data_IF_737877518994
#
_entry.id   IF_737877518994
#
_cell.length_a   1.000
_cell.length_b   1.000
_cell.length_c   1.000
_cell.angle_alpha   90.00
_cell.angle_beta   90.00
_cell.angle_gamma   90.00
#
_symmetry.space_group_name_H-M   'P 1'
#
loop_
_entity.id
_entity.type
_entity.pdbx_description
1 polymer ?
#
# COMPACT_ATOMS: atom_id res chain seq x y z
N UNK A 1 -78.10 46.69 -113.58
CA UNK A 1 -77.64 46.69 -111.96
C UNK A 1 -78.77 45.51 -111.75
N UNK A 2 -79.18 44.83 -112.35
CA UNK A 2 -79.87 43.66 -111.89
C UNK A 2 -79.35 42.42 -111.74
N UNK A 3 -78.57 42.06 -112.90
CA UNK A 3 -78.26 40.94 -113.35
C UNK A 3 -76.69 40.62 -112.18
N UNK A 4 -76.36 41.78 -112.11
CA UNK A 4 -74.74 41.80 -110.85
C UNK A 4 -74.79 40.84 -109.48
N UNK A 5 -76.55 41.19 -109.06
CA UNK A 5 -76.96 41.12 -107.44
C UNK A 5 -77.13 39.49 -107.49
N UNK A 6 -77.80 38.56 -108.65
CA UNK A 6 -77.76 37.71 -108.74
C UNK A 6 -76.56 36.53 -108.95
N UNK A 7 -75.55 36.84 -109.48
CA UNK A 7 -74.33 36.13 -109.68
C UNK A 7 -73.96 36.42 -108.06
N UNK A 8 -73.77 37.39 -107.53
CA UNK A 8 -73.06 37.82 -106.39
C UNK A 8 -73.64 36.60 -105.26
N UNK A 9 -74.84 36.55 -105.15
CA UNK A 9 -75.82 35.53 -104.26
C UNK A 9 -75.40 34.14 -104.72
N UNK A 10 -75.26 33.56 -105.96
CA UNK A 10 -74.54 32.30 -105.96
C UNK A 10 -73.50 32.07 -106.07
N UNK A 11 -72.34 32.64 -105.87
CA UNK A 11 -71.09 32.85 -105.59
C UNK A 11 -71.06 33.12 -104.34
N UNK A 12 -71.40 33.68 -103.39
CA UNK A 12 -71.90 33.62 -101.83
C UNK A 12 -72.10 32.26 -101.36
N UNK A 13 -73.47 31.82 -102.06
CA UNK A 13 -73.71 29.88 -101.59
C UNK A 13 -73.11 29.17 -102.38
N UNK A 14 -72.03 29.26 -103.12
CA UNK A 14 -70.82 28.62 -103.82
C UNK A 14 -70.07 28.49 -101.72
N UNK A 15 -69.49 29.75 -101.99
CA UNK A 15 -68.41 29.95 -100.82
C UNK A 15 -68.96 29.53 -99.64
N UNK A 16 -70.28 29.37 -99.01
CA UNK A 16 -70.82 29.01 -98.16
C UNK A 16 -70.49 27.59 -98.10
N UNK A 17 -71.12 26.80 -98.90
CA UNK A 17 -70.94 25.25 -99.43
C UNK A 17 -69.67 25.07 -99.29
N UNK A 18 -68.43 25.34 -99.97
CA UNK A 18 -67.06 24.99 -99.76
C UNK A 18 -66.78 25.43 -98.49
N UNK A 19 -66.98 26.11 -97.42
CA UNK A 19 -66.57 26.07 -95.93
C UNK A 19 -66.93 25.57 -95.10
N UNK A 20 -68.49 24.97 -95.56
CA UNK A 20 -69.34 24.33 -95.03
C UNK A 20 -68.39 22.87 -95.21
N UNK A 21 -68.24 22.43 -96.25
CA UNK A 21 -67.12 20.97 -96.89
C UNK A 21 -65.99 20.96 -96.06
N UNK A 22 -65.39 22.07 -96.23
CA UNK A 22 -64.02 22.20 -95.37
C UNK A 22 -64.02 22.04 -93.91
N UNK A 23 -65.62 22.69 -93.35
CA UNK A 23 -65.61 22.24 -92.04
C UNK A 23 -65.77 20.85 -91.52
N UNK A 24 -66.75 20.18 -92.59
CA UNK A 24 -66.95 18.93 -92.30
C UNK A 24 -65.70 18.13 -92.55
N UNK A 25 -64.69 18.04 -93.10
CA UNK A 25 -63.50 17.59 -92.96
C UNK A 25 -62.88 17.69 -92.39
N UNK A 26 -62.56 19.25 -91.62
CA UNK A 26 -61.98 19.62 -90.42
C UNK A 26 -62.84 18.70 -89.34
N UNK A 27 -63.89 19.05 -89.23
CA UNK A 27 -64.57 17.60 -87.75
C UNK A 27 -64.22 16.21 -88.18
N UNK A 28 -64.36 15.90 -89.78
CA UNK A 28 -64.04 13.91 -89.46
C UNK A 28 -62.78 13.72 -89.08
N UNK A 29 -61.34 14.87 -89.28
CA UNK A 29 -60.60 14.56 -89.06
C UNK A 29 -60.32 14.98 -87.32
N UNK A 30 -60.57 15.39 -87.05
CA UNK A 30 -60.78 15.68 -85.36
C UNK A 30 -61.02 14.71 -84.87
N UNK A 31 -62.53 14.07 -85.61
CA UNK A 31 -62.99 12.86 -84.59
C UNK A 31 -62.44 11.56 -85.02
N UNK A 32 -61.41 11.13 -86.34
CA UNK A 32 -60.08 9.87 -86.50
C UNK A 32 -59.53 10.62 -85.57
N UNK A 33 -58.32 11.93 -84.93
CA UNK A 33 -57.92 12.24 -84.35
C UNK A 33 -58.49 11.87 -82.91
N UNK A 34 -59.46 12.36 -82.56
CA UNK A 34 -60.15 11.70 -81.06
C UNK A 34 -60.01 10.26 -80.93
N UNK A 35 -60.61 9.51 -81.93
CA UNK A 35 -60.61 8.09 -81.65
C UNK A 35 -58.80 7.30 -81.58
N UNK A 36 -58.52 7.71 -81.84
CA UNK A 36 -56.86 7.58 -81.55
C UNK A 36 -55.97 7.93 -80.93
N UNK A 37 -56.42 8.95 -80.32
CA UNK A 37 -55.96 9.42 -78.67
C UNK A 37 -56.51 8.24 -77.87
N UNK A 38 -57.97 8.59 -78.13
CA UNK A 38 -58.80 7.40 -77.08
C UNK A 38 -58.40 5.97 -76.62
N UNK A 39 -57.84 5.45 -78.07
CA UNK A 39 -57.33 4.33 -77.87
C UNK A 39 -56.08 4.03 -77.89
N UNK A 40 -55.14 5.05 -77.86
CA UNK A 40 -53.71 5.04 -77.39
C UNK A 40 -53.97 5.07 -76.16
N UNK A 41 -55.27 6.50 -75.00
CA UNK A 41 -55.35 5.96 -73.44
C UNK A 41 -55.72 4.94 -73.43
N UNK A 42 -56.63 4.47 -73.62
CA UNK A 42 -57.39 3.33 -73.52
C UNK A 42 -56.36 1.93 -73.01
N UNK A 43 -55.08 1.82 -74.22
CA UNK A 43 -53.95 1.23 -74.09
C UNK A 43 -53.18 0.95 -72.71
N UNK A 44 -52.60 2.66 -72.97
CA UNK A 44 -51.86 3.03 -71.72
C UNK A 44 -52.41 3.03 -70.48
N UNK A 45 -53.78 3.18 -70.31
CA UNK A 45 -54.54 2.45 -69.19
C UNK A 45 -54.13 0.78 -68.61
N UNK A 46 -54.37 0.34 -69.52
CA UNK A 46 -54.39 -1.41 -69.75
C UNK A 46 -52.79 -1.68 -69.18
N UNK A 47 -51.67 -1.07 -69.60
CA UNK A 47 -50.56 -1.54 -69.28
C UNK A 47 -50.33 -0.87 -68.12
N UNK A 48 -51.02 0.47 -67.41
CA UNK A 48 -50.87 0.97 -65.87
C UNK A 48 -51.57 -0.62 -65.22
N UNK A 49 -52.61 -0.77 -65.85
CA UNK A 49 -53.61 -2.02 -64.83
C UNK A 49 -52.37 -3.25 -64.56
N UNK A 50 -52.02 -3.69 -66.00
CA UNK A 50 -51.03 -4.58 -65.78
C UNK A 50 -49.88 -4.44 -64.78
N UNK A 51 -49.16 -2.96 -65.02
CA UNK A 51 -47.82 -2.97 -63.94
C UNK A 51 -48.78 -3.12 -62.09
N UNK A 52 -49.81 -2.49 -61.77
CA UNK A 52 -50.28 -2.30 -60.69
C UNK A 52 -50.24 -3.75 -60.45
N UNK A 53 -50.96 -4.84 -60.92
CA UNK A 53 -51.60 -6.02 -61.09
C UNK A 53 -49.96 -6.73 -60.53
N UNK A 54 -49.16 -6.40 -61.38
CA UNK A 54 -47.68 -6.89 -61.47
C UNK A 54 -47.14 -6.81 -59.74
N UNK A 55 -47.26 -5.35 -59.32
CA UNK A 55 -46.38 -4.90 -58.39
C UNK A 55 -47.25 -5.22 -57.50
N UNK A 56 -48.64 -5.62 -57.11
CA UNK A 56 -49.13 -6.45 -56.16
C UNK A 56 -49.20 -7.64 -55.63
N UNK A 57 -48.58 -8.01 -57.04
CA UNK A 57 -48.43 -9.74 -56.37
C UNK A 57 -47.17 -10.24 -56.25
N UNK A 58 -45.76 -9.06 -56.63
CA UNK A 58 -44.41 -9.22 -56.23
C UNK A 58 -44.37 -8.70 -54.84
N UNK A 59 -45.05 -8.01 -54.32
CA UNK A 59 -44.93 -7.39 -53.29
C UNK A 59 -46.03 -8.13 -52.35
N UNK A 60 -46.65 -8.98 -52.10
CA UNK A 60 -47.42 -9.99 -51.64
C UNK A 60 -46.75 -11.31 -51.30
N UNK A 61 -45.58 -11.95 -51.39
CA UNK A 61 -45.25 -12.48 -51.63
C UNK A 61 -43.48 -12.18 -50.40
N UNK A 62 -42.98 -10.66 -50.48
CA UNK A 62 -42.13 -10.45 -49.63
C UNK A 62 -43.19 -9.97 -48.28
N UNK A 63 -44.25 -9.66 -48.27
CA UNK A 63 -44.98 -9.13 -46.94
C UNK A 63 -45.43 -10.60 -46.52
N UNK A 64 -45.56 -11.66 -46.83
CA UNK A 64 -45.81 -12.69 -46.41
C UNK A 64 -44.62 -13.39 -45.70
N UNK A 65 -43.43 -13.29 -46.43
CA UNK A 65 -42.00 -13.78 -45.81
C UNK A 65 -41.74 -12.45 -44.62
N UNK A 66 -41.89 -10.88 -44.78
CA UNK A 66 -42.33 -10.64 -43.71
C UNK A 66 -42.35 -10.92 -42.46
N UNK A 67 -43.58 -11.40 -42.73
CA UNK A 67 -44.57 -11.60 -41.91
C UNK A 67 -44.21 -13.27 -40.74
N UNK A 68 -43.93 -14.20 -41.93
CA UNK A 68 -43.23 -15.53 -41.35
C UNK A 68 -41.73 -15.13 -40.13
N UNK A 69 -41.20 -14.14 -40.91
CA UNK A 69 -39.49 -14.05 -40.42
C UNK A 69 -39.92 -13.10 -39.01
N UNK A 70 -41.16 -12.22 -38.69
CA UNK A 70 -41.31 -11.07 -37.53
C UNK A 70 -42.14 -12.35 -36.62
N UNK A 71 -42.79 -13.26 -36.58
CA UNK A 71 -43.35 -14.44 -36.12
C UNK A 71 -42.44 -15.63 -35.34
N UNK A 72 -41.18 -16.04 -35.81
CA UNK A 72 -40.19 -16.56 -36.22
C UNK A 72 -38.93 -15.86 -34.81
N UNK A 73 -38.81 -14.13 -34.74
CA UNK A 73 -38.16 -13.19 -34.29
C UNK A 73 -39.09 -13.36 -33.33
N UNK A 74 -40.22 -13.13 -32.89
CA UNK A 74 -41.01 -13.48 -31.54
C UNK A 74 -41.26 -14.35 -30.66
N UNK A 75 -41.10 -15.50 -31.59
CA UNK A 75 -41.08 -17.05 -31.01
C UNK A 75 -39.99 -16.92 -29.99
N UNK A 76 -38.58 -16.79 -31.27
CA UNK A 76 -37.17 -16.60 -29.95
C UNK A 76 -36.55 -15.77 -29.33
N UNK A 77 -37.47 -14.29 -29.40
CA UNK A 77 -37.47 -13.62 -28.53
C UNK A 77 -38.05 -14.05 -26.80
N UNK A 78 -39.27 -14.54 -27.19
CA UNK A 78 -39.72 -15.49 -25.90
C UNK A 78 -39.09 -16.11 -25.53
N UNK A 79 -38.39 -17.08 -25.68
CA UNK A 79 -37.46 -18.33 -25.47
C UNK A 79 -36.23 -17.74 -24.88
N UNK A 80 -35.75 -16.85 -24.87
CA UNK A 80 -34.64 -15.70 -24.71
C UNK A 80 -35.10 -15.26 -23.15
N UNK A 81 -36.49 -14.42 -23.27
CA UNK A 81 -36.89 -14.18 -22.00
C UNK A 81 -37.30 -15.59 -21.26
N UNK A 82 -37.71 -16.26 -21.75
CA UNK A 82 -37.69 -17.62 -20.53
C UNK A 82 -36.50 -18.05 -19.87
N UNK A 83 -35.47 -18.39 -21.05
CA UNK A 83 -34.63 -18.58 -20.73
C UNK A 83 -33.70 -17.71 -19.37
N UNK A 84 -33.62 -16.70 -20.04
CA UNK A 84 -33.54 -15.60 -18.67
C UNK A 84 -33.40 -15.53 -17.22
N UNK A 85 -35.27 -16.00 -17.15
CA UNK A 85 -36.23 -15.70 -15.88
C UNK A 85 -35.49 -17.33 -15.29
N UNK A 86 -34.87 -18.16 -15.94
CA UNK A 86 -34.51 -19.23 -15.31
C UNK A 86 -33.33 -19.34 -14.99
N UNK A 87 -32.26 -18.69 -15.52
CA UNK A 87 -31.19 -18.37 -15.36
C UNK A 87 -31.08 -17.10 -13.87
N UNK A 88 -32.02 -16.27 -13.57
CA UNK A 88 -32.38 -15.36 -12.82
C UNK A 88 -32.49 -16.10 -11.49
N UNK A 89 -33.59 -16.67 -11.31
CA UNK A 89 -33.88 -18.06 -10.47
C UNK A 89 -32.28 -18.71 -9.78
N UNK A 90 -31.64 -19.13 -11.13
CA UNK A 90 -30.68 -19.91 -10.45
C UNK A 90 -29.09 -19.15 -9.77
N UNK A 91 -29.06 -17.42 -10.31
CA UNK A 91 -28.99 -16.69 -9.34
C UNK A 91 -29.44 -16.28 -8.08
N UNK A 92 -30.70 -16.08 -8.28
CA UNK A 92 -31.09 -15.85 -6.44
C UNK A 92 -31.04 -17.19 -5.10
N UNK A 93 -31.17 -18.26 -5.96
CA UNK A 93 -30.87 -19.40 -5.04
C UNK A 93 -29.01 -19.41 -4.82
N UNK A 94 -28.39 -18.89 -5.80
CA UNK A 94 -26.74 -18.74 -5.09
C UNK A 94 -26.67 -17.94 -4.83
N UNK A 95 -27.29 -16.74 -4.76
CA UNK A 95 -26.95 -15.44 -3.25
C UNK A 95 -27.37 -15.90 -2.13
N UNK A 96 -28.67 -16.74 -1.97
CA UNK A 96 -29.64 -16.75 -0.77
C UNK A 96 -28.41 -17.86 -0.08
N UNK A 97 -27.69 -19.06 -0.91
CA UNK A 97 -26.82 -19.75 -0.27
C UNK A 97 -25.41 -19.01 0.13
N UNK A 98 -25.21 -18.16 -0.75
CA UNK A 98 -23.48 -17.43 -0.19
C UNK A 98 -24.04 -16.38 1.35
N UNK A 99 -25.34 -15.28 1.14
CA UNK A 99 -26.06 -15.22 2.25
C UNK A 99 -25.53 -15.90 3.60
N UNK A 100 -26.24 -17.08 3.78
CA UNK A 100 -25.96 -18.00 4.96
C UNK A 100 -24.63 -18.63 5.42
N UNK A 101 -24.00 -18.70 4.31
CA UNK A 101 -22.51 -18.95 4.91
C UNK A 101 -21.72 -17.81 4.91
N UNK A 102 -21.91 -16.58 4.67
CA UNK A 102 -21.46 -15.61 5.27
C UNK A 102 -21.81 -14.97 7.00
N UNK A 103 -22.70 -15.27 7.06
CA UNK A 103 -23.70 -15.43 8.18
C UNK A 103 -22.74 -16.25 9.59
N UNK A 104 -22.94 -17.86 8.71
CA UNK A 104 -22.52 -18.45 9.86
C UNK A 104 -20.60 -18.25 10.06
N UNK A 105 -19.93 -17.90 8.80
CA UNK A 105 -18.94 -17.25 9.03
C UNK A 105 -18.34 -16.18 10.10
N UNK A 106 -19.30 -15.28 9.60
CA UNK A 106 -19.23 -14.04 10.62
C UNK A 106 -19.72 -14.44 12.47
N UNK A 107 -21.10 -15.21 12.77
CA UNK A 107 -20.99 -16.17 13.55
C UNK A 107 -19.26 -16.67 14.62
N UNK A 108 -18.64 -17.47 13.75
CA UNK A 108 -17.31 -17.97 13.94
C UNK A 108 -16.34 -16.88 14.37
N UNK A 109 -16.38 -15.94 13.46
CA UNK A 109 -15.39 -14.71 13.97
C UNK A 109 -16.11 -13.92 15.05
N UNK A 110 -17.41 -13.74 15.23
CA UNK A 110 -17.50 -13.17 16.04
C UNK A 110 -17.12 -13.80 18.15
N UNK A 111 -17.79 -15.14 17.96
CA UNK A 111 -16.61 -16.74 18.98
C UNK A 111 -14.94 -16.30 19.05
N UNK A 112 -14.74 -16.43 17.56
CA UNK A 112 -13.06 -16.76 17.64
C UNK A 112 -12.74 -14.79 18.26
N UNK A 113 -13.21 -13.75 17.75
CA UNK A 113 -12.70 -12.50 18.54
C UNK A 113 -13.18 -12.14 19.70
N UNK A 114 -14.61 -12.61 20.73
CA UNK A 114 -14.32 -13.45 21.95
C UNK A 114 -13.30 -13.76 22.01
N UNK A 115 -12.67 -15.15 22.13
CA UNK A 115 -11.92 -16.09 22.51
C UNK A 115 -10.40 -15.73 22.46
N UNK A 116 -10.18 -14.58 21.49
CA UNK A 116 -9.16 -14.09 21.35
C UNK A 116 -8.85 -12.70 22.34
N UNK A 117 -9.91 -12.18 22.31
CA UNK A 117 -10.09 -11.05 23.72
C UNK A 117 -10.00 -11.77 25.18
N UNK A 118 -10.34 -12.79 25.31
CA UNK A 118 -10.27 -13.37 26.44
C UNK A 118 -8.29 -14.17 26.36
N UNK A 119 -7.88 -14.35 25.41
CA UNK A 119 -6.47 -14.73 25.15
C UNK A 119 -5.39 -14.07 25.62
N UNK A 120 -6.56 -11.97 24.85
CA UNK A 120 -5.40 -11.27 25.29
C UNK A 120 -5.31 -11.01 26.07
N UNK A 121 -6.47 -10.66 27.05
CA UNK A 121 -7.05 -10.18 28.09
C UNK A 121 -6.10 -11.31 29.63
N UNK A 122 -6.10 -12.71 29.21
CA UNK A 122 -4.98 -13.12 30.11
C UNK A 122 -3.64 -13.42 29.48
N UNK A 123 -3.28 -12.84 28.54
CA UNK A 123 -1.25 -12.68 27.72
C UNK A 123 -1.24 -11.21 28.07
N UNK A 124 -2.24 -10.23 28.57
CA UNK A 124 -2.01 -8.84 29.45
C UNK A 124 -2.15 -9.03 31.25
N UNK A 125 -2.89 -10.33 31.58
CA UNK A 125 -2.55 -10.89 32.64
C UNK A 125 -1.28 -11.50 32.94
N UNK A 126 -0.27 -11.74 31.53
CA UNK A 126 1.21 -11.83 32.17
C UNK A 126 2.31 -9.80 31.83
N UNK A 127 1.74 -9.64 33.15
CA UNK A 127 2.34 -8.19 33.55
C UNK A 127 4.09 -8.14 32.78
N UNK A 128 3.76 -7.44 31.84
CA UNK A 128 5.28 -6.83 31.30
C UNK A 128 5.60 -5.92 32.77
N UNK A 129 6.36 -6.23 33.90
CA UNK A 129 7.01 -5.35 34.59
C UNK A 129 8.17 -4.45 34.14
N UNK A 130 7.97 -3.52 34.07
CA UNK A 130 9.15 -2.16 33.35
C UNK A 130 10.63 -2.37 35.20
N UNK A 131 11.37 -2.85 35.00
CA UNK A 131 11.99 -3.25 36.51
C UNK A 131 13.04 -1.87 36.39
N UNK A 132 12.21 -0.62 36.83
CA UNK A 132 13.45 0.68 37.05
C UNK A 132 14.64 0.21 37.89
N UNK A 133 15.82 0.48 37.35
CA UNK A 133 17.43 0.65 38.28
C UNK A 133 18.12 1.85 37.92
N UNK A 134 17.79 2.52 38.99
CA UNK A 134 18.91 3.68 38.82
C UNK A 134 20.21 3.64 37.96
N UNK A 135 20.50 4.29 36.89
CA UNK A 135 21.65 3.58 36.23
C UNK A 135 22.73 5.20 35.82
N UNK A 136 23.62 4.76 35.47
CA UNK A 136 24.98 5.71 35.08
C UNK A 136 26.14 5.24 34.50
N UNK A 137 27.01 5.97 33.80
CA UNK A 137 28.27 5.69 33.31
C UNK A 137 28.89 5.38 34.39
N UNK A 138 29.87 4.58 34.17
CA UNK A 138 30.67 4.66 35.54
C UNK A 138 31.99 4.07 35.24
N UNK A 139 32.33 2.73 34.38
CA UNK A 139 33.59 2.12 33.88
C UNK A 139 33.88 2.83 32.54
N UNK A 140 35.37 3.54 32.60
CA UNK A 140 35.43 3.67 30.98
C UNK A 140 36.69 2.47 30.58
N UNK A 141 36.57 1.45 30.24
CA UNK A 141 37.93 0.48 29.85
C UNK A 141 38.78 1.10 29.29
N UNK A 142 39.90 1.35 30.06
CA UNK A 142 40.91 1.81 29.39
C UNK A 142 42.19 1.09 28.32
N UNK A 143 41.79 0.11 27.29
CA UNK A 143 42.03 -0.13 26.62
C UNK A 143 43.20 0.58 25.61
N UNK A 144 41.99 2.08 25.53
CA UNK A 144 42.41 2.60 24.53
C UNK A 144 42.99 4.42 25.48
N UNK A 145 44.02 4.68 26.08
CA UNK A 145 44.62 5.77 26.91
C UNK A 145 44.42 6.69 25.68
N UNK A 146 44.06 7.70 26.02
CA UNK A 146 43.97 9.21 25.21
C UNK A 146 45.70 9.10 24.98
N UNK A 147 46.73 8.97 25.89
CA UNK A 147 47.65 9.03 25.43
C UNK A 147 48.84 8.36 26.31
N UNK A 148 50.24 7.62 25.84
CA UNK A 148 50.25 6.84 26.91
C UNK A 148 50.48 6.71 28.33
N UNK A 149 51.06 8.44 28.55
CA UNK A 149 51.06 9.04 30.00
C UNK A 149 49.86 9.14 30.53
N UNK A 150 48.46 8.35 30.22
CA UNK A 150 47.38 9.05 30.86
C UNK A 150 46.79 10.15 31.48
N UNK A 151 46.86 11.12 30.24
CA UNK A 151 47.27 12.58 30.64
C UNK A 151 45.23 12.85 30.86
N UNK A 152 44.13 12.34 30.43
CA UNK A 152 42.94 11.65 30.81
C UNK A 152 42.54 11.30 31.52
N UNK A 153 41.78 11.75 32.93
CA UNK A 153 41.65 10.73 34.26
C UNK A 153 40.12 10.17 33.55
N UNK A 154 40.63 8.68 33.18
CA UNK A 154 39.24 7.74 32.87
C UNK A 154 38.45 7.77 33.63
N UNK A 155 38.14 7.91 34.99
CA UNK A 155 37.30 8.02 36.18
C UNK A 155 36.55 9.65 36.51
N UNK A 156 37.33 10.64 35.39
CA UNK A 156 36.40 12.13 35.11
C UNK A 156 37.41 12.68 34.25
N UNK A 157 37.07 12.29 32.76
CA UNK A 157 37.48 12.68 31.48
C UNK A 157 37.46 14.01 30.98
N UNK A 158 37.98 15.16 31.76
CA UNK A 158 38.14 16.23 31.71
C UNK A 158 39.45 16.51 31.47
N UNK A 159 39.83 17.42 30.41
CA UNK A 159 40.84 17.59 29.98
C UNK A 159 41.00 17.68 28.44
N UNK A 160 42.40 18.09 27.98
CA UNK A 160 42.65 17.62 26.53
C UNK A 160 43.91 16.51 26.45
N UNK A 161 43.94 15.59 25.75
CA UNK A 161 45.06 14.61 25.22
C UNK A 161 45.92 15.63 24.64
N UNK A 162 47.29 15.69 25.84
CA UNK A 162 48.48 15.81 24.99
C UNK A 162 49.15 15.53 23.92
N UNK A 163 48.80 14.24 23.08
CA UNK A 163 49.46 13.55 21.89
C UNK A 163 48.46 13.98 21.01
N UNK A 164 47.12 14.73 21.29
CA UNK A 164 45.96 15.18 20.39
C UNK A 164 44.96 14.21 19.72
N UNK A 165 45.15 13.28 20.93
CA UNK A 165 44.75 12.20 19.98
C UNK A 165 42.61 12.46 20.40
N UNK A 166 41.89 11.62 19.69
CA UNK A 166 40.50 11.76 19.83
C UNK A 166 40.03 10.54 21.48
N UNK A 167 39.22 11.00 22.15
CA UNK A 167 38.69 10.62 23.34
C UNK A 167 37.62 11.02 23.77
N UNK A 168 36.75 10.19 24.38
CA UNK A 168 35.50 9.98 24.71
C UNK A 168 35.61 10.92 26.64
N UNK A 169 34.62 11.64 26.55
CA UNK A 169 34.63 12.18 28.21
C UNK A 169 33.15 12.51 28.65
N UNK A 170 32.93 11.83 30.00
CA UNK A 170 32.03 11.63 30.68
C UNK A 170 32.00 13.63 31.45
N UNK A 171 30.41 13.59 30.64
CA UNK A 171 30.39 15.26 30.93
C UNK A 171 29.26 15.13 32.21
N UNK A 172 28.24 14.07 32.41
CA UNK A 172 27.94 13.27 33.47
C UNK A 172 27.08 12.24 33.86
N UNK A 173 26.11 11.82 34.86
CA UNK A 173 26.00 10.44 34.97
C UNK A 173 25.44 9.59 33.68
N UNK A 174 24.77 10.40 32.68
CA UNK A 174 23.69 10.45 31.13
C UNK A 174 24.63 10.64 30.01
N UNK A 175 25.50 11.89 30.38
CA UNK A 175 25.95 12.20 28.54
C UNK A 175 27.67 11.79 28.88
N UNK A 176 27.63 11.37 27.50
CA UNK A 176 29.20 11.37 26.76
C UNK A 176 29.26 12.22 25.68
N UNK A 177 30.15 12.85 25.68
CA UNK A 177 30.82 14.10 24.67
C UNK A 177 32.26 13.45 23.95
N UNK A 178 31.95 13.02 23.37
CA UNK A 178 33.61 13.18 22.28
C UNK A 178 34.04 13.89 21.61
N UNK A 179 35.47 14.68 22.08
CA UNK A 179 36.39 15.31 21.66
C UNK A 179 37.52 14.55 20.39
N UNK A 180 37.00 15.03 19.37
CA UNK A 180 37.36 14.79 18.25
C UNK A 180 39.43 15.02 18.01
N UNK A 181 39.91 14.15 17.93
CA UNK A 181 41.67 14.55 17.36
C UNK A 181 41.81 15.94 16.28
N UNK A 182 42.77 16.56 16.85
CA UNK A 182 43.30 17.95 15.70
C UNK A 182 43.33 17.17 14.45
N UNK A 183 43.14 17.75 13.28
CA UNK A 183 43.47 17.26 12.10
C UNK A 183 44.70 17.28 11.47
N UNK A 184 45.10 16.02 11.15
CA UNK A 184 46.87 15.58 10.81
C UNK A 184 47.57 15.43 11.81
N UNK A 185 47.22 15.58 13.33
CA UNK A 185 47.81 15.83 14.19
C UNK A 185 47.66 14.57 15.47
N UNK A 186 46.94 13.36 14.98
CA UNK A 186 46.45 12.23 15.66
C UNK A 186 45.11 11.46 15.34
N UNK A 187 45.08 10.17 15.91
CA UNK A 187 43.77 9.51 15.62
C UNK A 187 42.76 9.59 16.59
N UNK A 188 41.81 9.43 16.24
CA UNK A 188 40.51 8.87 16.88
C UNK A 188 40.79 7.66 17.44
N UNK A 189 40.34 7.43 19.12
CA UNK A 189 40.23 6.33 20.24
C UNK A 189 38.85 5.79 20.00
N UNK A 190 39.20 3.92 19.96
CA UNK A 190 37.94 3.73 20.69
C UNK A 190 37.34 4.23 21.98
N UNK A 191 36.18 4.31 22.38
CA UNK A 191 35.91 4.57 23.68
C UNK A 191 34.65 3.81 24.16
N UNK A 192 35.09 2.81 24.77
CA UNK A 192 34.02 2.13 25.60
C UNK A 192 33.94 2.31 26.78
N UNK A 193 32.03 2.65 26.98
CA UNK A 193 31.84 3.23 28.75
C UNK A 193 30.68 1.93 29.24
N UNK A 194 30.67 1.32 30.24
CA UNK A 194 30.01 0.71 30.83
C UNK A 194 29.12 1.45 32.12
N UNK A 195 27.72 0.90 31.77
CA UNK A 195 26.49 1.31 33.26
C UNK A 195 27.18 1.21 34.53
N UNK A 196 26.70 1.90 35.45
CA UNK A 196 27.10 1.27 37.06
C UNK A 196 26.66 0.17 37.43
N UNK A 197 24.95 -0.16 37.08
CA UNK A 197 24.15 -1.49 37.13
C UNK A 197 23.87 -2.28 36.22
N UNK A 198 23.90 -3.53 36.37
CA UNK A 198 23.82 -4.19 35.43
C UNK A 198 22.12 -4.88 35.92
N UNK A 199 21.30 -5.25 34.52
CA UNK A 199 20.52 -5.94 34.34
C UNK A 199 20.51 -7.53 35.05
N UNK A 200 20.34 -7.61 36.10
CA UNK A 200 20.21 -8.74 36.93
C UNK A 200 18.72 -9.66 36.45
N UNK A 201 18.95 -10.86 36.66
CA UNK A 201 17.95 -11.41 36.37
C UNK A 201 16.75 -12.05 37.76
N UNK A 202 15.84 -10.96 37.48
CA UNK A 202 15.06 -11.35 38.60
C UNK A 202 14.66 -12.51 39.62
N UNK A 203 14.27 -12.26 40.77
CA UNK A 203 14.38 -13.74 41.52
C UNK A 203 12.74 -13.76 41.94
N UNK A 204 12.24 -15.00 41.60
CA UNK A 204 11.09 -15.17 42.07
C UNK A 204 9.72 -14.67 41.10
N UNK A 205 9.67 -14.09 39.74
CA UNK A 205 8.86 -12.94 39.58
C UNK A 205 8.08 -14.21 38.36
N UNK A 206 6.52 -13.60 38.85
CA UNK A 206 5.20 -13.93 37.96
C UNK A 206 5.11 -14.05 36.64
N UNK A 207 6.22 -12.87 36.42
CA UNK A 207 5.66 -11.64 35.18
C UNK A 207 6.68 -11.55 34.46
N UNK A 208 6.89 -11.16 33.24
CA UNK A 208 8.48 -11.25 32.50
C UNK A 208 8.62 -9.48 33.51
N UNK A 209 9.87 -9.76 33.41
CA UNK A 209 10.71 -8.77 33.81
C UNK A 209 11.29 -7.55 32.81
N UNK A 210 11.46 -6.55 32.36
CA UNK A 210 11.75 -5.70 31.28
C UNK A 210 12.62 -4.73 31.92
N UNK A 211 14.15 -5.08 30.96
CA UNK A 211 14.70 -3.84 31.34
C UNK A 211 15.18 -2.94 30.57
N UNK A 212 15.43 -1.97 29.97
CA UNK A 212 15.55 -0.78 28.83
C UNK A 212 16.93 0.13 29.22
N UNK A 213 17.00 0.94 28.08
CA UNK A 213 17.61 1.88 28.28
C UNK A 213 18.04 2.35 26.26
N UNK A 214 18.32 4.16 26.57
CA UNK A 214 18.15 4.45 25.02
C UNK A 214 19.26 5.46 25.63
N UNK A 215 19.59 5.73 23.82
CA UNK A 215 20.86 6.30 23.35
C UNK A 215 20.71 7.23 22.53
N UNK A 216 20.42 8.47 22.65
CA UNK A 216 20.64 9.68 21.29
C UNK A 216 21.95 9.61 20.60
N UNK A 217 22.16 9.32 19.91
CA UNK A 217 23.49 10.00 19.15
C UNK A 217 23.48 11.01 18.20
N UNK A 218 25.09 11.74 18.35
CA UNK A 218 25.36 12.41 17.56
C UNK A 218 26.29 12.46 16.69
N UNK A 219 27.10 11.94 16.00
CA UNK A 219 28.20 11.74 15.19
C UNK A 219 28.76 13.03 14.57
N UNK A 220 29.89 13.14 15.14
CA UNK A 220 30.89 14.31 14.88
C UNK A 220 31.26 14.12 12.84
N UNK A 221 30.24 14.64 12.14
CA UNK A 221 30.74 14.11 11.04
C UNK A 221 31.99 15.41 10.37
N UNK A 222 33.32 14.72 10.12
CA UNK A 222 33.96 14.47 9.36
C UNK A 222 34.30 14.04 8.14
N UNK A 223 34.18 14.86 7.40
CA UNK A 223 34.07 13.84 5.74
C UNK A 223 34.89 13.46 5.34
N UNK A 224 36.62 13.60 6.20
CA UNK A 224 37.86 13.29 5.52
C UNK A 224 38.20 12.17 6.21
N UNK A 225 37.49 11.65 7.48
CA UNK A 225 37.72 10.61 8.14
C UNK A 225 36.82 9.43 8.19
N UNK A 226 37.62 7.96 8.20
CA UNK A 226 37.21 6.77 7.66
C UNK A 226 36.38 5.91 8.77
N UNK A 227 35.93 6.01 10.00
CA UNK A 227 35.32 5.47 11.12
C UNK A 227 34.88 6.13 12.03
N UNK A 228 33.39 6.95 11.66
CA UNK A 228 32.62 6.60 12.95
C UNK A 228 32.04 5.73 13.27
N UNK A 229 32.05 5.69 14.26
CA UNK A 229 31.50 4.03 15.35
C UNK A 229 30.31 4.48 16.07
N UNK A 230 29.42 3.76 16.38
CA UNK A 230 28.71 3.54 17.76
C UNK A 230 28.18 2.08 17.57
N UNK A 231 28.69 1.33 18.79
CA UNK A 231 28.16 0.09 19.26
C UNK A 231 27.55 0.25 20.10
N UNK A 232 26.53 -0.60 20.50
CA UNK A 232 25.31 -0.29 21.42
C UNK A 232 24.70 -1.88 21.94
N UNK A 233 24.64 -1.73 23.13
CA UNK A 233 23.96 -3.22 24.01
C UNK A 233 24.26 -3.50 25.11
N UNK A 234 24.03 -4.82 25.48
CA UNK A 234 24.59 -5.41 26.88
C UNK A 234 25.92 -6.42 26.87
N UNK A 235 26.25 -6.41 27.68
CA UNK A 235 27.76 -7.48 27.78
C UNK A 235 27.29 -8.49 28.83
N UNK A 236 27.30 -9.59 28.41
CA UNK A 236 27.03 -10.95 29.45
C UNK A 236 28.44 -10.47 30.79
N UNK A 237 28.02 -10.42 31.83
CA UNK A 237 29.22 -10.28 32.72
C UNK A 237 29.31 -11.05 33.78
N UNK A 238 28.82 -12.64 33.11
CA UNK A 238 30.12 -13.63 33.27
C UNK A 238 30.83 -14.31 32.67
N UNK A 239 30.40 -14.04 30.96
CA UNK A 239 31.58 -14.46 29.80
C UNK A 239 31.68 -13.37 29.18
N UNK A 240 31.40 -12.23 29.78
CA UNK A 240 32.27 -10.87 28.62
C UNK A 240 31.93 -10.95 27.54
N UNK A 241 31.19 -12.02 26.97
CA UNK A 241 30.51 -11.83 25.63
C UNK A 241 29.04 -10.45 25.47
N UNK A 242 29.23 -9.98 24.09
CA UNK A 242 28.74 -8.92 23.89
C UNK A 242 27.44 -9.63 22.95
N UNK A 243 26.79 -8.22 23.26
CA UNK A 243 25.14 -8.38 22.53
C UNK A 243 24.68 -7.08 22.22
N UNK A 244 24.56 -6.67 20.74
CA UNK A 244 24.81 -5.25 20.67
C UNK A 244 24.75 -4.97 19.24
N UNK A 245 24.26 -4.04 18.66
CA UNK A 245 24.05 -3.27 17.54
C UNK A 245 25.20 -2.14 16.87
N UNK A 246 25.68 -2.68 15.75
CA UNK A 246 26.70 -1.83 15.01
C UNK A 246 25.49 -0.82 14.42
N UNK A 247 25.78 0.17 14.65
CA UNK A 247 24.63 1.17 14.38
C UNK A 247 25.29 1.49 12.62
N UNK A 248 26.42 2.21 12.89
CA UNK A 248 27.10 2.43 11.27
C UNK A 248 26.34 1.51 9.98
N UNK A 249 26.63 0.43 10.70
CA UNK A 249 26.18 -1.27 9.72
C UNK A 249 25.00 -1.42 9.58
N UNK A 250 24.09 -1.24 10.36
CA UNK A 250 22.71 -1.93 10.72
C UNK A 250 22.67 -3.26 10.99
N UNK A 251 23.89 -3.76 11.92
CA UNK A 251 24.02 -4.96 11.97
C UNK A 251 23.78 -5.24 13.81
N UNK A 252 23.23 -6.44 13.48
CA UNK A 252 23.32 -7.40 15.10
C UNK A 252 24.29 -8.07 15.37
N UNK A 253 24.56 -8.30 16.47
CA UNK A 253 25.20 -9.51 16.54
C UNK A 253 24.51 -9.94 17.75
N UNK A 254 24.90 -11.09 18.48
CA UNK A 254 24.81 -12.20 19.50
C UNK A 254 26.13 -12.75 20.45
N UNK A 255 26.14 -13.14 21.50
CA UNK A 255 27.45 -13.56 22.42
C UNK A 255 27.93 -14.92 21.48
N UNK A 256 27.91 -15.46 20.03
CA UNK A 256 28.42 -15.80 19.13
C UNK A 256 29.24 -15.16 18.40
N UNK A 257 29.16 -14.43 18.34
CA UNK A 257 29.43 -13.23 17.04
C UNK A 257 28.70 -13.32 15.82
N UNK A 258 27.44 -14.36 15.81
CA UNK A 258 26.72 -14.64 14.54
C UNK A 258 26.13 -13.20 14.32
N UNK A 259 25.82 -12.72 12.89
CA UNK A 259 25.59 -11.07 13.02
C UNK A 259 24.68 -11.56 11.65
N UNK A 260 23.22 -10.32 11.94
CA UNK A 260 21.91 -10.11 11.22
C UNK A 260 22.36 -8.71 10.80
N UNK A 261 22.52 -8.54 9.71
CA UNK A 261 22.42 -7.41 8.86
C UNK A 261 20.70 -7.06 8.74
N UNK A 262 20.50 -5.41 8.79
CA UNK A 262 18.76 -5.04 9.04
C UNK A 262 18.85 -4.65 6.80
N UNK A 263 17.63 -5.37 6.80
CA UNK A 263 17.31 -5.40 5.23
C UNK A 263 17.02 -3.78 4.55
N UNK A 264 16.65 -3.09 5.72
CA UNK A 264 16.34 -1.23 5.48
C UNK A 264 17.14 -0.68 6.49
N UNK A 265 18.29 0.09 6.58
CA UNK A 265 18.87 1.18 7.56
C UNK A 265 19.23 2.13 7.03
N UNK A 266 19.02 3.22 7.77
CA UNK A 266 19.15 4.25 8.25
C UNK A 266 19.82 4.93 9.33
N UNK A 267 20.37 6.11 9.30
CA UNK A 267 20.56 6.96 10.48
C UNK A 267 20.91 8.09 10.52
N UNK A 268 20.70 8.49 10.90
CA UNK A 268 20.88 10.51 11.33
C UNK A 268 21.47 10.80 12.56
N UNK A 269 22.17 11.99 12.67
CA UNK A 269 22.13 12.63 13.79
C UNK A 269 20.56 12.86 14.38
N UNK A 270 20.67 12.86 15.56
CA UNK A 270 20.15 12.72 16.79
C UNK A 270 18.66 11.53 16.47
N UNK A 271 19.25 10.55 15.82
CA UNK A 271 18.12 9.28 16.26
C UNK A 271 18.48 8.78 17.42
N UNK A 272 17.75 8.24 18.63
CA UNK A 272 17.38 7.39 19.26
C UNK A 272 17.34 5.86 19.14
N UNK A 273 18.57 5.23 19.64
CA UNK A 273 18.91 3.72 19.74
C UNK A 273 18.20 3.15 21.42
N UNK A 274 17.67 2.34 21.24
CA UNK A 274 17.47 1.70 22.76
C UNK A 274 17.64 0.42 22.32
N UNK A 275 17.96 -0.67 23.79
CA UNK A 275 18.17 -1.83 24.00
C UNK A 275 17.43 -2.67 24.69
N UNK A 276 16.67 -3.44 25.03
CA UNK A 276 15.96 -3.73 25.68
C UNK A 276 16.06 -5.22 26.08
N UNK A 277 15.95 -5.96 27.30
CA UNK A 277 16.43 -7.32 27.81
C UNK A 277 15.03 -7.86 28.40
N UNK A 278 14.33 -8.65 27.82
CA UNK A 278 12.96 -9.24 28.75
C UNK A 278 13.84 -10.86 29.43
N UNK A 279 13.33 -11.06 30.28
CA UNK A 279 13.61 -12.21 31.39
C UNK A 279 11.99 -12.93 31.85
N UNK A 280 11.56 -13.64 30.87
CA UNK A 280 10.15 -14.41 31.40
C UNK A 280 9.88 -14.88 32.52
N UNK A 281 9.01 -15.06 33.11
CA UNK A 281 8.73 -15.86 34.36
C UNK A 281 9.49 -16.67 34.72
N UNK A 282 9.72 -16.86 35.87
CA UNK A 282 10.78 -17.83 36.88
C UNK A 282 10.37 -19.20 36.36
N UNK A 283 9.14 -19.39 36.57
CA UNK A 283 8.40 -20.82 36.32
C UNK A 283 8.64 -20.91 34.96
N UNK A 284 8.32 -20.34 33.83
CA UNK A 284 9.01 -20.13 32.78
C UNK A 284 10.24 -20.55 32.07
N UNK A 285 11.18 -19.87 32.45
CA UNK A 285 12.72 -20.20 32.59
C UNK A 285 13.00 -21.49 32.92
N UNK A 286 12.51 -22.37 33.86
CA UNK A 286 12.39 -23.27 34.11
C UNK A 286 11.93 -24.47 33.19
N UNK A 287 10.91 -24.08 32.29
CA UNK A 287 9.94 -24.97 31.05
C UNK A 287 10.92 -24.62 30.00
N UNK A 288 12.04 -24.09 30.06
CA UNK A 288 12.81 -23.70 28.92
C UNK A 288 12.62 -22.27 28.10
N UNK A 289 12.28 -21.39 28.13
CA UNK A 289 11.81 -20.13 27.78
C UNK A 289 13.09 -19.51 27.97
N UNK A 290 13.88 -19.13 27.01
CA UNK A 290 14.85 -18.09 26.72
C UNK A 290 14.98 -16.46 27.51
N UNK A 291 15.53 -15.55 28.22
CA UNK A 291 15.77 -14.16 28.20
C UNK A 291 15.94 -13.97 26.35
N UNK A 292 15.68 -12.90 26.26
CA UNK A 292 15.81 -12.06 24.67
C UNK A 292 16.64 -10.88 25.12
N UNK A 293 17.09 -10.14 24.00
CA UNK A 293 17.53 -8.86 23.84
C UNK A 293 16.73 -8.51 22.33
N UNK A 294 16.16 -7.09 22.72
CA UNK A 294 15.55 -6.74 21.21
C UNK A 294 16.36 -4.84 21.16
N UNK A 295 16.00 -4.43 19.85
CA UNK A 295 16.80 -3.40 20.07
C UNK A 295 15.52 -2.21 18.80
N UNK A 296 15.50 -1.39 19.44
CA UNK A 296 14.99 0.21 18.37
C UNK A 296 15.52 1.22 18.55
N UNK A 297 14.98 1.85 17.46
CA UNK A 297 15.47 3.06 16.75
C UNK A 297 14.32 3.77 16.61
N UNK A 298 14.12 5.23 17.21
CA UNK A 298 13.12 6.34 16.98
C UNK A 298 11.94 5.30 17.55
N UNK A 299 11.74 4.56 18.86
CA UNK A 299 11.04 4.23 19.58
C UNK A 299 10.14 2.44 18.41
N UNK A 300 10.80 2.44 17.81
CA UNK A 300 10.40 0.92 16.91
C UNK A 300 11.60 0.33 17.01
N UNK A 301 10.72 -1.01 17.28
CA UNK A 301 11.86 -2.20 17.44
C UNK A 301 12.38 -2.25 15.63
N UNK A 302 13.79 -2.46 15.63
CA UNK A 302 14.18 -3.30 14.35
C UNK A 302 14.83 -4.22 14.83
N UNK A 303 15.18 -5.27 13.45
CA UNK A 303 15.45 -6.76 13.32
C UNK A 303 14.65 -7.31 14.20
N UNK A 304 15.51 -8.67 13.96
CA UNK A 304 14.74 -9.69 14.99
C UNK A 304 15.50 -9.66 16.49
N UNK A 305 14.19 -10.27 17.47
CA UNK A 305 15.08 -10.34 18.59
C UNK A 305 16.27 -11.51 18.90
N UNK A 306 17.04 -11.30 19.92
CA UNK A 306 18.47 -12.04 20.10
C UNK A 306 17.93 -12.71 21.40
N UNK A 307 17.30 -14.02 20.72
CA UNK A 307 17.72 -15.17 22.33
C UNK A 307 18.85 -15.71 22.64
N UNK A 308 18.60 -15.58 24.47
CA UNK A 308 19.80 -15.97 25.13
C UNK A 308 19.94 -17.20 25.68
N UNK A 309 20.77 -18.13 25.21
CA UNK A 309 20.24 -19.53 25.53
C UNK A 309 21.62 -19.99 26.63
N UNK A 310 22.36 -19.02 26.62
CA UNK A 310 23.31 -19.71 28.72
C UNK A 310 22.64 -18.64 29.44
N UNK A 311 21.43 -18.31 29.24
CA UNK A 311 20.74 -18.10 30.58
C UNK A 311 21.54 -17.38 32.09
N UNK A 312 22.04 -16.41 31.11
CA UNK A 312 22.77 -15.48 31.53
C UNK A 312 21.82 -14.68 33.65
N UNK A 313 22.76 -14.68 34.69
CA UNK A 313 22.07 -14.10 35.81
C UNK A 313 22.32 -12.75 35.64
N UNK A 314 22.95 -12.35 34.51
CA UNK A 314 23.59 -10.26 34.93
C UNK A 314 24.12 -10.32 33.09
N UNK A 315 23.53 -8.97 32.69
CA UNK A 315 23.88 -8.19 31.81
C UNK A 315 24.32 -6.54 31.74
N UNK A 316 25.18 -5.82 31.30
CA UNK A 316 25.66 -4.38 31.95
C UNK A 316 25.47 -3.55 30.30
N UNK A 317 24.54 -2.56 30.71
CA UNK A 317 24.55 -2.10 29.24
C UNK A 317 25.78 -1.29 29.44
N UNK A 318 26.23 -1.29 27.78
CA UNK A 318 27.62 -0.71 27.24
C UNK A 318 27.46 0.24 26.00
N UNK A 319 28.15 0.74 25.78
CA UNK A 319 28.55 1.46 24.54
C UNK A 319 29.74 1.32 23.87
N UNK A 320 30.20 1.76 22.69
CA UNK A 320 31.61 1.74 22.19
C UNK A 320 31.45 2.39 20.74
N UNK A 321 31.72 3.53 21.51
CA UNK A 321 32.33 5.16 20.45
C UNK A 321 33.46 5.19 19.86
N UNK A 322 33.17 6.03 18.65
CA UNK A 322 34.79 6.69 17.63
C UNK A 322 33.90 7.54 17.11
N UNK A 323 34.33 9.03 17.47
CA UNK A 323 33.87 10.27 17.07
C UNK A 323 32.00 10.40 17.06
N UNK A 324 31.62 9.54 18.25
CA UNK A 324 30.32 9.97 18.59
C UNK A 324 29.97 10.16 19.64
N UNK A 325 29.50 11.15 20.18
CA UNK A 325 28.57 11.59 21.44
C UNK A 325 27.14 11.02 21.45
N UNK A 326 27.02 10.79 22.90
CA UNK A 326 25.45 10.30 23.19
C UNK A 326 25.24 11.15 24.35
N UNK A 327 23.74 11.22 24.74
CA UNK A 327 23.04 11.41 25.29
C UNK A 327 22.34 10.15 26.21
N UNK A 328 22.72 9.45 26.80
CA UNK A 328 21.75 8.17 27.78
C UNK A 328 20.40 8.85 28.17
N UNK A 329 19.46 7.34 28.37
CA UNK A 329 18.51 7.61 29.28
C UNK A 329 18.44 5.80 29.44
N UNK A 330 18.48 5.75 31.11
CA UNK A 330 18.69 4.70 31.86
C UNK A 330 17.15 4.57 32.37
N UNK A 331 16.01 5.52 32.49
CA UNK A 331 14.77 5.52 33.04
C UNK A 331 14.91 6.61 34.29
N UNK A 332 16.15 7.43 34.85
CA UNK A 332 15.83 7.20 35.78
C UNK A 332 14.81 8.25 36.20
N UNK A 333 14.40 9.32 35.14
CA UNK A 333 13.21 9.84 35.23
C UNK A 333 12.30 9.86 34.50
N UNK A 334 10.87 8.79 34.38
CA UNK A 334 10.34 8.60 32.85
C UNK A 334 8.90 9.85 33.04
N UNK A 335 9.03 10.71 34.28
CA UNK A 335 7.86 11.68 33.91
C UNK A 335 8.55 12.84 33.25
N UNK A 336 9.55 13.51 33.28
CA UNK A 336 10.42 14.24 32.62
C UNK A 336 11.22 14.00 31.50
N UNK A 337 11.62 12.76 31.42
CA UNK A 337 12.15 12.24 30.66
C UNK A 337 11.97 11.07 30.13
N UNK A 338 10.74 10.59 29.46
CA UNK A 338 10.14 9.23 28.89
C UNK A 338 11.00 8.89 27.75
N UNK A 339 10.60 7.80 27.97
CA UNK A 339 11.57 6.59 26.64
C UNK A 339 10.89 6.92 25.25
N UNK A 340 11.79 7.30 24.40
CA UNK A 340 10.53 7.23 22.82
C UNK A 340 10.07 5.73 22.80
N UNK A 341 10.69 4.81 23.36
CA UNK A 341 9.74 3.40 23.10
C UNK A 341 8.83 3.28 24.17
N UNK A 342 7.44 2.65 23.69
CA UNK A 342 6.75 2.79 24.42
C UNK A 342 6.59 0.99 24.89
N UNK A 343 6.62 0.54 25.56
CA UNK A 343 6.98 -0.96 26.23
C UNK A 343 5.65 -1.34 27.17
N UNK A 344 4.67 -0.64 26.75
CA UNK A 344 3.11 -1.05 27.02
C UNK A 344 2.76 -1.63 26.18
N UNK A 345 3.31 -1.39 24.86
CA UNK A 345 2.94 -1.96 23.61
C UNK A 345 4.00 -3.07 23.27
N UNK A 346 4.63 -3.48 23.77
CA UNK A 346 5.71 -4.60 23.85
C UNK A 346 4.64 -6.03 23.63
N UNK A 347 4.76 -6.89 22.32
CA UNK A 347 4.25 -8.07 22.42
C UNK A 347 5.39 -9.12 22.90
N UNK A 348 4.89 -9.66 24.02
CA UNK A 348 5.83 -10.96 24.35
C UNK A 348 5.28 -12.15 23.53
N UNK A 349 6.77 -12.66 22.75
CA UNK A 349 6.58 -13.79 21.99
C UNK A 349 6.89 -15.23 22.26
#
# INVERSE_FOLDING_TARGET
MAEESNWILVEKEKNDFKKLETNFENVQKEFVEGKEKTAKLENELKEMDLKIQKINSEHKNEIEEIKQNFQKLNEKSQQLKDENNVYLKQKDKKINYLEEEIKKANEKIGDLIKLNNLNSVVSLLNCMEFVKIKNKWSVINGRYKCCNNNCINTNKPIGNCIERHGFGNLIDDENIKYIISLKGLGYDNDFVAYAKNTFNKPQNCLNCSFYYFEAKCNFERNINRIVDRMNFGLINSKTNKYVGYVVKDGTIFNENNERCKLSTYSFKNDDIFGCGLVYPPTNKLNEGEFPYIFFTQNGKQIGKVVFLKNNSDSYQPFVDLICCSIEANFGNDLETKPFKYDFSEHLIL
#
